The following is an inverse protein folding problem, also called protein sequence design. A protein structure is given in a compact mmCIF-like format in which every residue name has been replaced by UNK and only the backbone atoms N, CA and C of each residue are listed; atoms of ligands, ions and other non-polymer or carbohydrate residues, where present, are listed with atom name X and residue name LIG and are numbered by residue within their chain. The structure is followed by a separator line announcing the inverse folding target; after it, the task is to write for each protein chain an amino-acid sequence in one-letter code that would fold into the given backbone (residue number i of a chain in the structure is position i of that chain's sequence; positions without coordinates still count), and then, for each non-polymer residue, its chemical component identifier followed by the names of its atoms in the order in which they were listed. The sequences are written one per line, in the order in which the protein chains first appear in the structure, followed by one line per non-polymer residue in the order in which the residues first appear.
data_IF_503499911688
#
_entry.id   IF_503499911688
#
_cell.length_a   1.000
_cell.length_b   1.000
_cell.length_c   1.000
_cell.angle_alpha   90.00
_cell.angle_beta   90.00
_cell.angle_gamma   90.00
#
_symmetry.space_group_name_H-M   'P 1'
#
loop_
_entity.id
_entity.type
_entity.pdbx_description
1 polymer ?
#
# COMPACT_ATOMS: atom_id res chain seq x y z
N UNK A 1 -17.70 -6.06 5.89
CA UNK A 1 -18.43 -5.03 4.39
C UNK A 1 -18.34 -3.80 4.88
N UNK A 2 -19.77 -4.01 5.50
CA UNK A 2 -20.77 -2.38 6.11
C UNK A 2 -19.90 -1.39 6.47
N UNK A 3 -19.19 -1.92 7.15
CA UNK A 3 -18.40 -0.77 8.37
C UNK A 3 -17.48 -0.64 7.21
N UNK A 4 -16.68 -1.08 5.80
CA UNK A 4 -15.97 0.13 4.95
C UNK A 4 -16.61 0.64 4.31
N UNK A 5 -17.78 0.41 3.71
CA UNK A 5 -19.08 1.19 3.37
C UNK A 5 -18.98 2.22 3.63
N UNK A 6 -19.56 2.29 5.02
CA UNK A 6 -20.11 3.21 6.11
C UNK A 6 -18.65 4.40 5.76
N UNK A 7 -17.68 3.95 6.29
CA UNK A 7 -16.26 4.74 5.99
C UNK A 7 -16.21 5.65 4.85
N UNK A 8 -16.25 4.81 3.68
CA UNK A 8 -16.25 5.48 2.83
C UNK A 8 -17.54 6.78 2.77
N UNK A 9 -18.32 6.00 2.62
CA UNK A 9 -19.70 6.86 2.71
C UNK A 9 -19.72 8.31 3.73
N UNK A 10 -19.06 8.21 4.63
CA UNK A 10 -18.77 8.90 6.07
C UNK A 10 -17.69 10.08 4.84
N UNK A 11 -16.49 9.43 4.44
CA UNK A 11 -15.78 10.16 4.04
C UNK A 11 -16.42 11.31 2.69
N UNK A 12 -17.42 10.27 1.90
CA UNK A 12 -17.56 11.07 0.93
C UNK A 12 -18.97 12.22 1.21
N UNK A 13 -19.19 12.05 2.32
CA UNK A 13 -20.28 13.07 3.13
C UNK A 13 -19.54 14.34 3.31
N UNK A 14 -18.16 13.92 4.23
CA UNK A 14 -16.78 15.25 4.64
C UNK A 14 -16.59 16.02 3.01
N UNK A 15 -16.26 15.13 2.36
CA UNK A 15 -15.79 16.08 1.18
C UNK A 15 -17.26 16.82 0.34
N UNK A 16 -18.81 16.71 1.00
CA UNK A 16 -19.99 17.56 0.58
C UNK A 16 -19.62 18.42 1.31
N UNK A 17 -19.08 18.77 2.53
CA UNK A 17 -19.10 20.00 3.19
C UNK A 17 -18.22 20.89 3.67
N UNK A 18 -16.80 20.12 3.15
CA UNK A 18 -15.12 20.77 3.79
C UNK A 18 -15.31 22.04 2.08
N UNK A 19 -15.65 23.38 3.31
CA UNK A 19 -14.54 24.30 2.22
C UNK A 19 -13.87 24.67 1.37
N UNK A 20 -13.89 25.34 0.23
CA UNK A 20 -13.12 25.39 -1.15
C UNK A 20 -11.76 25.55 -1.25
N UNK A 21 -10.93 26.00 -0.26
CA UNK A 21 -9.74 26.08 0.05
C UNK A 21 -9.13 25.03 0.77
N UNK A 22 -9.16 24.20 1.82
CA UNK A 22 -8.34 23.33 2.63
C UNK A 22 -8.38 21.86 2.01
N UNK A 23 -9.52 21.55 0.83
CA UNK A 23 -9.57 20.36 0.49
C UNK A 23 -8.62 19.68 -0.73
N UNK A 24 -8.15 20.81 -1.09
CA UNK A 24 -6.74 20.53 -2.29
C UNK A 24 -5.41 20.13 -1.33
N UNK A 25 -5.00 20.76 -0.07
CA UNK A 25 -4.51 20.10 0.69
C UNK A 25 -4.48 19.14 1.30
N UNK A 26 -5.43 19.14 1.84
CA UNK A 26 -5.37 17.55 2.51
C UNK A 26 -5.88 16.55 1.37
N UNK A 27 -6.51 16.45 0.45
CA UNK A 27 -5.90 15.43 -0.55
C UNK A 27 -4.45 15.21 -1.33
N UNK A 28 -3.54 16.18 -0.87
CA UNK A 28 -2.03 16.17 -1.47
C UNK A 28 -1.65 15.83 -0.39
N UNK A 29 -2.04 15.73 0.65
CA UNK A 29 -1.06 15.38 2.01
C UNK A 29 -1.40 13.37 2.33
N UNK A 30 -2.97 13.53 2.27
CA UNK A 30 -3.46 11.76 2.07
C UNK A 30 -3.07 11.19 0.85
N UNK A 31 -2.78 11.78 -0.19
CA UNK A 31 -1.81 11.18 -1.50
C UNK A 31 -0.82 10.86 -0.93
N UNK A 32 0.11 11.70 -0.19
CA UNK A 32 1.54 11.71 0.28
C UNK A 32 1.45 10.61 1.00
N UNK A 33 1.07 10.84 2.18
CA UNK A 33 0.48 9.50 2.95
C UNK A 33 0.25 8.24 2.60
N UNK A 34 -0.41 7.88 2.02
CA UNK A 34 -0.96 6.49 1.09
C UNK A 34 0.37 6.32 0.20
N UNK A 35 0.74 7.27 -0.33
CA UNK A 35 2.02 6.41 -1.17
C UNK A 35 3.42 6.43 -0.11
N UNK A 36 3.79 6.52 0.81
CA UNK A 36 4.86 6.92 1.70
C UNK A 36 4.16 5.44 2.25
N UNK A 37 2.90 4.67 2.77
CA UNK A 37 2.52 3.81 2.94
C UNK A 37 2.62 2.67 1.81
N UNK A 38 2.35 2.78 1.11
CA UNK A 38 2.41 1.87 -0.02
C UNK A 38 4.15 1.44 -0.44
N UNK A 39 4.87 2.71 -0.29
CA UNK A 39 6.27 2.26 -0.58
C UNK A 39 6.64 1.33 0.48
N UNK A 40 6.43 2.19 1.91
CA UNK A 40 7.54 1.30 2.94
C UNK A 40 6.57 0.05 3.23
N UNK A 41 5.33 -0.66 2.42
CA UNK A 41 4.59 -2.05 2.54
C UNK A 41 5.63 -2.59 1.11
N UNK A 42 5.79 -2.00 0.09
CA UNK A 42 6.36 -2.60 -1.09
C UNK A 42 8.06 -2.87 -1.07
N UNK A 43 8.73 -2.01 0.00
CA UNK A 43 10.14 -1.94 0.44
C UNK A 43 10.35 -2.84 1.55
N UNK A 44 9.92 -2.95 2.39
CA UNK A 44 10.40 -3.19 3.99
C UNK A 44 9.45 -4.83 3.69
N UNK A 45 8.74 -5.18 3.12
CA UNK A 45 8.16 -6.83 3.44
C UNK A 45 9.24 -7.60 2.76
N UNK A 46 9.13 -7.37 1.27
CA UNK A 46 10.13 -8.14 0.45
C UNK A 46 11.79 -8.16 1.56
N UNK A 47 12.29 -7.13 2.08
CA UNK A 47 13.38 -6.73 2.57
C UNK A 47 13.70 -7.58 3.87
N UNK A 48 12.77 -7.23 4.52
CA UNK A 48 12.58 -8.34 5.50
C UNK A 48 12.46 -9.92 5.71
N UNK A 49 11.26 -10.31 4.82
CA UNK A 49 10.93 -11.53 4.59
C UNK A 49 11.86 -12.73 3.67
N UNK A 50 12.65 -11.87 2.77
CA UNK A 50 13.11 -12.22 1.88
C UNK A 50 14.48 -11.60 1.28
N UNK A 51 14.87 -11.14 2.22
CA UNK A 51 16.73 -9.91 1.99
C UNK A 51 17.19 -10.36 0.74
N UNK A 52 17.35 -9.84 -0.39
CA UNK A 52 18.35 -9.88 -1.08
C UNK A 52 20.17 -10.65 -1.27
N UNK A 53 20.34 -11.49 -1.86
CA UNK A 53 21.67 -12.09 -0.99
C UNK A 53 21.89 -13.01 -0.14
N UNK A 54 20.79 -13.36 0.29
CA UNK A 54 20.08 -14.75 1.67
C UNK A 54 20.10 -16.07 0.54
N UNK A 55 21.27 -17.20 1.08
CA UNK A 55 20.77 -18.62 0.49
C UNK A 55 19.21 -18.81 0.54
N UNK A 56 18.94 -19.50 -0.61
CA UNK A 56 17.36 -19.84 -0.50
C UNK A 56 17.49 -20.93 0.91
N UNK A 57 18.30 -22.06 1.51
CA UNK A 57 17.91 -22.75 2.02
C UNK A 57 17.77 -22.12 3.54
N UNK A 58 18.33 -20.91 3.92
CA UNK A 58 18.07 -19.85 5.17
C UNK A 58 16.93 -19.56 5.50
N UNK A 59 16.18 -18.78 4.08
CA UNK A 59 15.15 -18.42 4.06
C UNK A 59 13.80 -19.39 3.91
N UNK A 60 13.65 -20.30 3.42
CA UNK A 60 13.60 -21.58 3.12
C UNK A 60 13.88 -22.61 4.18
N UNK A 61 13.58 -22.49 5.33
CA UNK A 61 14.06 -23.55 6.38
C UNK A 61 12.87 -24.42 6.35
N UNK A 62 12.65 -25.51 7.00
CA UNK A 62 12.19 -26.75 7.05
C UNK A 62 11.63 -26.20 8.45
N UNK A 63 11.52 -25.70 9.16
CA UNK A 63 10.72 -24.76 10.46
C UNK A 63 10.20 -23.83 10.00
N UNK A 64 10.17 -23.06 9.30
CA UNK A 64 9.17 -22.21 8.49
C UNK A 64 8.37 -22.82 7.62
N UNK A 65 8.59 -23.64 6.98
CA UNK A 65 7.56 -24.32 5.71
C UNK A 65 7.13 -25.92 6.13
N UNK A 66 7.56 -26.52 7.38
CA UNK A 66 7.12 -27.74 7.18
C UNK A 66 7.75 -28.84 6.49
N UNK A 67 8.66 -28.08 5.27
CA UNK A 67 9.22 -28.93 4.45
C UNK A 67 10.49 -28.98 4.04
N UNK A 68 11.33 -30.29 4.66
CA UNK A 68 12.38 -31.25 4.85
C UNK A 68 13.11 -31.25 3.70
N UNK A 69 12.48 -31.00 2.70
CA UNK A 69 13.52 -30.42 1.12
C UNK A 69 14.06 -29.64 1.15
N UNK A 70 15.54 -29.03 0.53
CA UNK A 70 16.09 -28.15 0.32
C UNK A 70 15.57 -26.98 -1.24
N UNK A 71 14.77 -26.11 -0.80
CA UNK A 71 13.85 -25.27 -1.78
C UNK A 71 15.14 -25.22 -3.09
N UNK A 72 14.78 -25.52 -3.92
CA UNK A 72 15.37 -24.87 -5.12
C UNK A 72 15.59 -23.42 -5.64
N UNK A 73 14.81 -22.31 -5.93
CA UNK A 73 13.91 -21.45 -6.21
C UNK A 73 13.31 -20.81 -4.99
N UNK A 74 14.25 -19.17 -5.17
CA UNK A 74 12.84 -18.39 -3.70
C UNK A 74 12.97 -17.34 -4.81
N UNK A 75 11.34 -17.25 -5.49
CA UNK A 75 10.61 -16.64 -6.56
C UNK A 75 9.96 -15.41 -5.62
N UNK A 76 10.68 -14.23 -5.96
CA UNK A 76 10.13 -12.80 -5.62
C UNK A 76 8.96 -11.98 -6.40
N UNK A 77 7.96 -11.56 -5.89
CA UNK A 77 7.29 -10.58 -6.22
C UNK A 77 7.00 -9.33 -6.16
N UNK A 78 7.24 -8.24 -6.84
CA UNK A 78 7.28 -6.99 -5.78
C UNK A 78 6.25 -6.04 -5.85
N UNK A 79 5.19 -6.80 -6.49
CA UNK A 79 3.24 -6.29 -6.39
C UNK A 79 2.51 -7.12 -7.02
N UNK A 80 1.65 -7.53 -6.02
CA UNK A 80 1.52 -7.80 -4.60
C UNK A 80 2.96 -8.31 -3.89
N UNK A 81 3.59 -7.88 -2.86
CA UNK A 81 4.38 -8.26 -2.01
C UNK A 81 4.83 -9.75 -1.95
N UNK A 82 5.11 -10.42 -2.46
CA UNK A 82 5.71 -12.00 -1.88
C UNK A 82 6.59 -12.40 -2.58
N UNK A 83 6.84 -13.58 -1.20
CA UNK A 83 8.11 -14.11 -1.77
C UNK A 83 7.78 -15.92 -1.28
N UNK A 84 8.16 -16.70 -2.93
CA UNK A 84 7.78 -18.24 -2.79
C UNK A 84 8.71 -18.97 -3.10
N UNK A 85 9.15 -19.91 -2.44
CA UNK A 85 9.90 -21.20 -2.04
C UNK A 85 9.64 -22.07 -3.05
N UNK A 86 10.58 -22.14 -4.17
CA UNK A 86 10.08 -23.70 -4.91
C UNK A 86 11.03 -24.42 -4.32
N UNK A 87 10.58 -25.57 -4.46
CA UNK A 87 10.78 -26.88 -4.37
C UNK A 87 11.48 -28.13 -5.33
N UNK A 88 12.04 -28.49 -4.97
CA UNK A 88 12.16 -29.53 -6.04
C UNK A 88 11.43 -30.74 -6.72
N UNK A 89 10.26 -31.28 -5.50
CA UNK A 89 9.35 -31.81 -5.76
C UNK A 89 8.15 -30.90 -6.15
N UNK A 90 8.01 -29.81 -6.72
CA UNK A 90 7.17 -28.83 -7.35
C UNK A 90 6.40 -28.65 -6.33
N UNK A 91 6.50 -29.09 -5.17
CA UNK A 91 5.63 -27.98 -3.94
C UNK A 91 6.19 -26.81 -4.22
N UNK A 92 5.32 -26.06 -3.75
CA UNK A 92 5.36 -24.26 -3.68
C UNK A 92 5.28 -23.73 -2.17
N UNK A 93 5.61 -22.93 -1.67
CA UNK A 93 5.32 -21.90 -0.25
C UNK A 93 5.34 -20.70 -0.20
N UNK A 94 4.35 -20.00 0.10
CA UNK A 94 4.16 -18.45 0.24
C UNK A 94 5.11 -18.61 1.47
N UNK A 95 6.02 -17.32 1.38
CA UNK A 95 6.42 -17.06 2.87
C UNK A 95 5.84 -15.69 3.72
N UNK A 96 4.74 -15.08 2.45
CA UNK A 96 4.38 -13.59 2.97
C UNK A 96 2.52 -14.47 3.27
N UNK A 97 1.97 -14.12 4.25
CA UNK A 97 0.18 -13.68 4.54
C UNK A 97 -0.16 -13.56 3.20
N UNK A 98 -1.57 -14.28 2.90
CA UNK A 98 -1.90 -13.43 1.93
C UNK A 98 -2.88 -12.19 1.85
N UNK A 99 -3.29 -12.12 3.27
CA UNK A 99 -3.48 -10.52 3.83
C UNK A 99 -2.26 -9.24 3.39
N UNK A 100 -1.51 -9.83 3.42
CA UNK A 100 -0.19 -8.75 2.85
C UNK A 100 -0.30 -8.11 1.61
N UNK A 101 -0.41 -9.15 0.78
CA UNK A 101 -1.24 -8.94 -0.70
C UNK A 101 -2.73 -7.74 -0.73
N UNK A 102 -3.74 -8.38 0.11
CA UNK A 102 -4.97 -7.72 0.04
C UNK A 102 -4.52 -6.14 0.63
N UNK A 103 -3.68 -6.03 2.00
CA UNK A 103 -3.26 -4.87 2.43
C UNK A 103 -2.64 -3.86 1.29
N UNK A 104 -1.48 -4.45 0.52
CA UNK A 104 -1.04 -3.66 -0.62
C UNK A 104 -1.73 -3.13 -1.66
N UNK A 105 -2.89 -4.24 -2.04
CA UNK A 105 -4.03 -3.73 -2.70
C UNK A 105 -5.28 -2.84 -2.27
N UNK A 106 -5.36 -2.89 -1.17
CA UNK A 106 -5.80 -1.44 -0.43
C UNK A 106 -5.50 -0.49 -0.45
N UNK A 107 -3.94 -0.10 -0.59
CA UNK A 107 -3.13 1.43 0.16
C UNK A 107 -3.04 1.27 -1.35
N UNK A 108 -3.35 0.90 -2.57
CA UNK A 108 -2.94 0.70 -4.26
C UNK A 108 -4.30 1.85 -4.51
N UNK A 109 -5.55 1.22 -4.34
CA UNK A 109 -6.81 1.88 -4.41
C UNK A 109 -6.79 3.08 -3.34
N UNK A 110 -6.41 3.14 -1.99
CA UNK A 110 -6.72 4.77 -1.41
C UNK A 110 -5.71 5.23 -2.00
N UNK A 111 -4.67 5.42 -2.83
CA UNK A 111 -3.94 6.43 -3.78
C UNK A 111 -4.42 6.69 -4.81
N UNK A 112 -5.02 5.81 -6.16
CA UNK A 112 -5.89 6.24 -6.75
C UNK A 112 -6.86 6.68 -6.38
N UNK A 113 -7.91 6.68 -5.39
CA UNK A 113 -8.92 7.59 -4.66
C UNK A 113 -8.84 9.16 -4.43
N UNK A 114 -7.66 8.94 -4.08
CA UNK A 114 -6.66 10.08 -3.77
C UNK A 114 -6.46 11.26 -4.65
N UNK A 115 -5.54 10.46 -5.78
CA UNK A 115 -5.37 11.22 -6.93
C UNK A 115 -5.89 11.44 -7.80
N UNK A 116 -7.48 10.33 -7.79
CA UNK A 116 -8.45 11.11 -9.02
C UNK A 116 -9.35 12.41 -7.89
N UNK A 117 -9.57 12.39 -6.26
CA UNK A 117 -10.16 13.53 -5.80
C UNK A 117 -9.11 14.60 -5.93
N UNK A 118 -7.73 14.47 -5.98
CA UNK A 118 -6.55 16.04 -6.37
C UNK A 118 -7.18 16.21 -7.54
N UNK A 119 -7.00 15.51 -9.08
CA UNK A 119 -6.97 15.59 -10.15
C UNK A 119 -8.61 16.28 -9.91
N UNK A 120 -9.58 16.13 -9.82
CA UNK A 120 -10.95 16.60 -9.88
C UNK A 120 -10.99 18.09 -9.34
N UNK A 121 -10.02 18.10 -7.81
CA UNK A 121 -10.43 19.47 -7.46
C UNK A 121 -9.66 20.19 -7.89
N UNK A 122 -8.03 20.03 -8.84
CA UNK A 122 -7.29 20.52 -9.45
C UNK A 122 -8.17 21.30 -10.26
N UNK A 123 -9.11 20.32 -11.14
CA UNK A 123 -9.65 20.49 -12.20
C UNK A 123 -11.29 21.55 -12.41
N UNK A 124 -11.75 21.69 -10.63
CA UNK A 124 -12.61 22.40 -10.33
C UNK A 124 -12.26 23.91 -9.90
N UNK A 125 -10.85 23.64 -9.42
CA UNK A 125 -10.56 24.76 -8.46
C UNK A 125 -9.49 25.86 -9.12
N UNK A 126 -8.29 24.95 -9.66
CA UNK A 126 -7.34 25.55 -10.42
C UNK A 126 -6.24 25.38 -9.59
N UNK A 127 -4.72 25.42 -9.82
CA UNK A 127 -4.15 25.20 -9.04
C UNK A 127 -3.24 26.15 -7.73
N UNK A 128 -4.52 27.49 -7.92
CA UNK A 128 -4.06 28.17 -6.49
C UNK A 128 -4.13 27.84 -5.29
N UNK A 129 -2.58 28.18 -4.54
CA UNK A 129 -2.89 27.72 -3.05
C UNK A 129 -3.29 28.61 -2.30
N UNK A 130 -4.13 28.25 -1.35
CA UNK A 130 -4.33 29.19 -0.50
C UNK A 130 -3.44 30.07 0.46
N UNK A 131 -3.62 31.32 -0.15
CA UNK A 131 -2.67 32.28 0.53
C UNK A 131 -3.23 32.47 1.86
N UNK A 132 -2.55 32.30 2.89
CA UNK A 132 -2.92 32.32 4.20
C UNK A 132 -3.62 33.60 4.50
N UNK A 133 -4.34 34.12 4.78
CA UNK A 133 -5.02 35.51 5.64
C UNK A 133 -4.29 35.77 6.60
N UNK A 134 -3.60 37.17 6.46
CA UNK A 134 -2.58 37.49 7.54
C UNK A 134 -4.11 37.88 8.72
N UNK A 135 -3.77 36.77 9.69
CA UNK A 135 -4.85 36.71 11.22
C UNK A 135 -4.45 38.48 11.37
N UNK A 136 -5.29 39.02 11.51
CA UNK A 136 -5.42 40.22 11.43
C UNK A 136 -5.08 40.63 13.34
N UNK A 137 -3.97 41.78 12.79
CA UNK A 137 -3.34 42.41 14.48
C UNK A 137 -3.71 42.02 15.44
#
# INVERSE_FOLDING_TARGET
MVAAACAVLAAVVEFAGLGRARAVVRFGVLAIVSCVVLAVLCAFVPLYMAPPGREPLSTCSAFVTGVYERASEVRRAVFPPQATCVYPSGVTHDLVPAWWGVMARSSLGAVLITLFGLVLAIRRHGWRPPIPEPRGA
#
